data_IF_240739257066
#
_entry.id   IF_240739257066
#
_cell.length_a   1.000
_cell.length_b   1.000
_cell.length_c   1.000
_cell.angle_alpha   90.00
_cell.angle_beta   90.00
_cell.angle_gamma   90.00
#
_symmetry.space_group_name_H-M   'P 1'
#
loop_
_entity.id
_entity.type
_entity.pdbx_description
1 polymer ?
#
# COMPACT_ATOMS: atom_id res chain seq x y z
N UNK A 1 19.02 3.02 1.07
CA UNK A 1 17.66 2.49 0.42
C UNK A 1 17.04 2.77 0.66
N UNK A 2 16.62 4.32 0.91
CA UNK A 2 15.62 5.09 1.04
C UNK A 2 14.82 5.08 -0.74
N UNK A 3 16.07 5.69 -1.61
CA UNK A 3 15.75 6.07 -2.56
C UNK A 3 15.07 5.06 -3.58
N UNK A 4 15.12 3.87 -3.00
CA UNK A 4 15.05 2.29 -4.15
C UNK A 4 13.46 2.30 -3.58
N UNK A 5 12.62 2.30 -2.39
CA UNK A 5 11.73 2.04 -1.62
C UNK A 5 10.60 3.26 -2.11
N UNK A 6 11.22 4.59 -1.93
CA UNK A 6 10.07 5.51 -1.47
C UNK A 6 10.57 6.51 -2.81
N UNK A 7 11.63 7.11 -3.43
CA UNK A 7 11.88 8.05 -4.34
C UNK A 7 12.10 7.64 -5.80
N UNK A 8 12.23 6.71 -6.09
CA UNK A 8 12.14 6.43 -7.62
C UNK A 8 10.57 6.31 -8.13
N UNK A 9 10.69 7.15 -9.66
CA UNK A 9 9.34 7.50 -9.96
C UNK A 9 8.33 6.27 -10.35
N UNK A 10 8.85 5.04 -10.42
CA UNK A 10 8.10 3.78 -10.39
C UNK A 10 7.27 3.95 -9.15
N UNK A 11 8.39 4.10 -8.16
CA UNK A 11 7.96 4.03 -6.68
C UNK A 11 6.63 4.54 -6.11
N UNK A 12 7.15 6.22 -6.55
CA UNK A 12 6.25 6.85 -6.59
C UNK A 12 4.68 7.15 -6.81
N UNK A 13 4.58 6.71 -8.05
CA UNK A 13 3.28 6.42 -8.51
C UNK A 13 2.73 5.19 -7.53
N UNK A 14 3.34 4.05 -7.39
CA UNK A 14 2.64 3.39 -6.44
C UNK A 14 1.86 3.74 -5.52
N UNK A 15 2.85 4.36 -4.44
CA UNK A 15 2.66 5.58 -3.09
C UNK A 15 1.52 6.84 -3.62
N UNK A 16 1.56 7.47 -4.48
CA UNK A 16 0.51 8.13 -4.58
C UNK A 16 -1.01 7.50 -5.06
N UNK A 17 -1.29 6.01 -5.34
CA UNK A 17 -2.05 5.17 -5.76
C UNK A 17 -2.83 4.81 -4.09
N UNK A 18 -1.72 4.44 -3.72
CA UNK A 18 -2.16 3.79 -2.05
C UNK A 18 -2.45 5.01 -1.11
N UNK A 19 -1.80 6.30 -1.38
CA UNK A 19 -2.15 7.56 -0.55
C UNK A 19 -3.69 8.54 -0.93
N UNK A 20 -4.05 7.54 -2.30
CA UNK A 20 -4.85 8.86 -2.53
C UNK A 20 -6.41 8.88 -2.19
N UNK A 21 -6.71 7.93 -1.23
CA UNK A 21 -8.24 8.11 -0.23
C UNK A 21 -7.70 9.54 0.81
N UNK A 22 -6.54 9.54 1.22
CA UNK A 22 -6.10 10.82 2.06
C UNK A 22 -5.58 11.89 1.95
N UNK A 23 -6.45 12.82 0.61
CA UNK A 23 -5.57 13.89 -0.42
C UNK A 23 -6.35 14.95 0.44
N UNK A 24 -6.68 14.98 1.64
CA UNK A 24 -6.12 16.29 2.85
C UNK A 24 -4.99 16.06 3.43
N UNK A 25 -4.00 16.91 2.77
CA UNK A 25 -2.84 17.39 3.18
C UNK A 25 -1.51 16.43 3.47
N UNK A 26 -0.57 16.49 2.55
CA UNK A 26 0.76 16.71 3.19
C UNK A 26 1.58 15.24 3.40
N UNK A 27 1.48 13.99 2.89
CA UNK A 27 2.84 13.21 3.00
C UNK A 27 3.29 13.24 1.46
N UNK A 28 3.89 14.33 1.50
CA UNK A 28 5.42 14.35 0.42
C UNK A 28 6.21 13.11 0.78
N UNK A 29 6.39 11.98 -0.30
CA UNK A 29 7.38 11.00 -0.09
C UNK A 29 8.80 11.32 -0.39
N UNK A 30 9.12 12.88 -0.55
CA UNK A 30 10.08 13.45 -0.64
C UNK A 30 10.80 13.70 0.75
N UNK A 31 9.77 13.95 1.49
CA UNK A 31 10.07 14.55 3.08
C UNK A 31 10.64 13.58 3.67
N UNK A 32 10.53 12.27 3.28
CA UNK A 32 11.32 10.92 4.16
C UNK A 32 12.30 10.36 3.94
N UNK A 33 13.69 10.67 4.28
CA UNK A 33 14.64 10.04 3.96
C UNK A 33 15.24 8.64 4.38
N UNK A 34 14.35 7.72 4.73
CA UNK A 34 14.26 6.59 5.00
C UNK A 34 12.62 5.73 5.56
N UNK A 35 12.61 4.31 4.87
CA UNK A 35 11.43 3.90 5.10
C UNK A 35 10.77 3.69 6.79
N UNK A 36 12.09 3.95 7.72
CA UNK A 36 11.72 3.96 8.74
C UNK A 36 10.51 5.32 9.37
N UNK A 37 11.37 6.75 8.92
CA UNK A 37 11.09 7.56 9.05
C UNK A 37 9.70 7.68 8.41
N UNK A 38 9.41 7.41 7.02
CA UNK A 38 7.95 6.62 6.63
C UNK A 38 6.99 6.61 7.34
N UNK A 39 7.23 4.95 7.93
CA UNK A 39 5.95 4.30 8.60
C UNK A 39 6.04 4.66 9.79
N UNK A 40 6.83 5.46 10.67
CA UNK A 40 6.43 6.27 11.89
C UNK A 40 5.44 7.56 11.47
N UNK A 41 5.86 8.30 10.62
CA UNK A 41 4.28 9.10 9.90
C UNK A 41 3.54 8.55 9.44
N UNK A 42 3.45 7.17 8.98
CA UNK A 42 2.38 6.83 8.24
C UNK A 42 1.01 7.02 8.50
N UNK A 43 0.32 7.75 8.20
CA UNK A 43 -0.71 8.41 8.34
C UNK A 43 -2.02 7.84 9.14
N UNK A 44 -2.65 7.80 10.57
CA UNK A 44 -3.80 7.04 10.82
C UNK A 44 -4.89 7.71 9.97
N UNK A 45 -5.86 6.48 9.59
CA UNK A 45 -6.76 6.87 8.77
C UNK A 45 -7.96 7.13 9.97
N UNK A 46 -9.11 7.62 9.19
CA UNK A 46 -10.52 7.81 9.67
C UNK A 46 -11.31 6.66 9.30
N UNK A 47 -12.14 5.91 9.57
CA UNK A 47 -13.25 5.02 9.10
C UNK A 47 -13.16 3.65 10.46
N UNK A 48 -13.78 2.71 10.14
CA UNK A 48 -14.41 1.80 10.32
C UNK A 48 -13.31 0.57 11.17
N UNK A 49 -13.52 -0.28 11.94
CA UNK A 49 -12.32 -1.01 12.46
C UNK A 49 -11.32 -1.49 11.49
N UNK A 50 -12.21 -2.49 10.85
CA UNK A 50 -11.46 -3.55 9.83
C UNK A 50 -10.43 -2.29 9.09
N UNK A 51 -11.01 -1.96 8.04
CA UNK A 51 -10.60 -0.70 7.55
C UNK A 51 -9.25 0.07 8.03
N UNK A 52 -8.79 0.48 9.22
CA UNK A 52 -7.83 0.87 10.34
C UNK A 52 -7.23 0.01 10.20
N UNK A 53 -7.67 -1.22 10.48
CA UNK A 53 -6.40 -2.35 10.13
C UNK A 53 -5.96 -3.06 9.53
N UNK A 54 -6.80 -2.90 8.08
CA UNK A 54 -5.83 -2.65 7.15
C UNK A 54 -5.18 -1.34 6.03
N UNK A 55 -5.20 -0.79 6.62
CA UNK A 55 -4.42 0.82 6.49
C UNK A 55 -3.65 0.67 7.70
N UNK A 56 -3.24 -0.15 8.68
CA UNK A 56 -1.94 -0.23 9.41
C UNK A 56 -1.11 -1.36 8.77
N UNK A 57 -1.47 -2.06 7.95
CA UNK A 57 -0.68 -3.38 7.03
C UNK A 57 -0.15 -2.72 6.05
N UNK A 58 -1.62 -1.77 5.22
CA UNK A 58 -1.03 -0.86 3.81
C UNK A 58 0.54 -0.97 3.26
N UNK A 59 1.53 -0.16 4.13
CA UNK A 59 2.74 0.36 3.87
C UNK A 59 3.67 -1.03 3.83
N UNK A 60 3.38 -2.14 4.79
CA UNK A 60 4.24 -3.16 4.72
C UNK A 60 3.92 -4.10 3.51
N UNK A 61 2.54 -4.06 3.11
CA UNK A 61 2.38 -4.85 1.89
C UNK A 61 2.73 -4.77 0.26
N UNK A 62 2.83 -3.33 0.43
CA UNK A 62 3.40 -2.48 -0.36
C UNK A 62 4.92 -2.09 -0.93
N UNK A 63 5.80 -2.43 0.65
CA UNK A 63 7.20 -2.44 0.57
C UNK A 63 7.55 -3.87 -0.05
N UNK A 64 6.65 -4.87 0.33
CA UNK A 64 6.80 -6.21 0.17
C UNK A 64 6.67 -6.13 -1.45
N UNK A 65 5.69 -5.62 -2.15
CA UNK A 65 5.48 -6.01 -3.33
C UNK A 65 6.40 -5.04 -3.94
N UNK A 66 7.06 -3.99 -3.87
CA UNK A 66 8.53 -3.64 -3.99
C UNK A 66 9.31 -4.47 -4.33
N UNK A 67 10.11 -4.96 -3.01
CA UNK A 67 10.64 -5.46 -2.91
C UNK A 67 10.70 -6.98 -4.11
N UNK A 68 9.78 -7.40 -4.18
CA UNK A 68 9.34 -8.29 -4.90
C UNK A 68 9.98 -7.83 -6.30
N UNK A 69 9.00 -6.97 -6.63
CA UNK A 69 9.16 -6.80 -8.24
C UNK A 69 10.53 -6.23 -8.79
N UNK A 70 11.56 -5.29 -8.05
CA UNK A 70 12.60 -5.39 -7.96
C UNK A 70 13.68 -6.26 -7.96
N UNK A 71 13.35 -7.44 -7.24
CA UNK A 71 14.00 -8.91 -7.05
C UNK A 71 13.83 -9.79 -8.13
N UNK A 72 12.12 -9.81 -8.98
CA UNK A 72 11.98 -10.79 -9.66
C UNK A 72 12.29 -10.12 -11.10
N UNK A 73 12.84 -8.36 -11.01
CA UNK A 73 13.22 -8.09 -12.45
C UNK A 73 14.90 -8.12 -12.43
N UNK A 74 15.72 -8.34 -11.44
CA UNK A 74 16.49 -8.50 -11.44
C UNK A 74 17.82 -9.96 -11.32
N UNK A 75 16.97 -10.77 -10.81
CA UNK A 75 17.07 -12.23 -10.93
C UNK A 75 16.35 -13.52 -11.87
N UNK A 76 15.26 -12.62 -12.53
CA UNK A 76 14.50 -13.28 -13.29
C UNK A 76 13.60 -12.37 -14.34
N UNK A 77 14.32 -11.30 -14.74
CA UNK A 77 14.04 -10.21 -16.19
C UNK A 77 12.64 -9.97 -16.22
N UNK A 78 11.78 -9.55 -15.09
CA UNK A 78 10.20 -10.07 -14.79
C UNK A 78 10.03 -8.84 -14.69
N UNK A 79 10.01 -7.61 -15.67
CA UNK A 79 9.45 -6.59 -15.54
C UNK A 79 8.18 -6.15 -14.94
N UNK A 80 7.41 -5.47 -14.15
CA UNK A 80 6.63 -5.04 -13.78
C UNK A 80 6.12 -3.72 -13.56
N UNK A 81 4.50 -3.36 -13.97
CA UNK A 81 4.63 -1.60 -14.11
C UNK A 81 3.84 -1.41 -12.84
N UNK A 82 3.91 0.41 -12.26
CA UNK A 82 2.88 0.08 -11.10
C UNK A 82 1.99 -0.02 -10.42
N UNK A 83 0.85 -0.20 -11.74
CA UNK A 83 -0.25 -1.22 -11.20
C UNK A 83 -0.55 -2.21 -10.90
N UNK A 84 0.51 -3.36 -12.01
CA UNK A 84 -0.08 -4.39 -10.95
C UNK A 84 1.14 -4.67 -9.85
N UNK A 85 1.61 -3.58 -9.45
CA UNK A 85 2.83 -3.76 -8.20
C UNK A 85 2.11 -3.03 -7.31
N UNK A 86 0.53 -2.53 -7.49
CA UNK A 86 -0.21 -2.11 -6.65
C UNK A 86 -1.37 -2.89 -6.29
N UNK A 87 -2.05 -4.13 -7.75
CA UNK A 87 -2.90 -4.99 -7.35
C UNK A 87 -1.87 -5.98 -6.77
N UNK A 88 -0.89 -6.33 -6.36
CA UNK A 88 0.19 -7.56 -5.73
C UNK A 88 0.16 -7.15 -4.42
N UNK A 89 0.19 -5.73 -4.04
CA UNK A 89 0.32 -5.24 -2.54
C UNK A 89 -1.56 -5.40 -2.07
N UNK A 90 -2.35 -4.96 -2.81
CA UNK A 90 -3.36 -5.29 -2.26
C UNK A 90 -3.66 -6.56 -2.10
N UNK A 91 -3.57 -7.79 -2.77
CA UNK A 91 -3.48 -9.59 -2.76
C UNK A 91 -3.03 -9.34 -1.71
N UNK A 92 -1.60 -9.34 -1.35
CA UNK A 92 -1.09 -9.64 -0.10
C UNK A 92 -1.84 -9.08 0.91
N UNK A 93 -2.26 -7.88 1.46
CA UNK A 93 -3.21 -7.03 2.55
C UNK A 93 -4.11 -8.41 2.33
N UNK A 94 -5.12 -8.77 1.27
CA UNK A 94 -6.10 -9.33 1.70
C UNK A 94 -5.81 -10.71 2.13
N UNK A 95 -4.72 -11.45 1.75
CA UNK A 95 -4.09 -12.76 2.39
C UNK A 95 -3.50 -12.44 3.95
N UNK A 96 -3.24 -11.38 3.81
CA UNK A 96 -2.51 -11.07 5.43
C UNK A 96 -3.89 -11.04 6.63
N UNK A 97 -4.96 -10.30 5.94
CA UNK A 97 -6.32 -10.31 6.57
C UNK A 97 -6.66 -11.45 6.98
N UNK A 98 -6.30 -12.88 6.42
CA UNK A 98 -7.11 -13.93 5.91
C UNK A 98 -7.81 -13.90 7.26
N UNK A 99 -7.01 -14.58 8.67
CA UNK A 99 -7.42 -14.60 10.16
C UNK A 99 -8.15 -13.28 10.93
N UNK A 100 -8.99 -12.20 10.05
CA UNK A 100 -9.67 -11.05 10.38
C UNK A 100 -11.17 -11.90 10.34
N UNK A 101 -11.65 -11.31 11.54
CA UNK A 101 -12.99 -12.12 11.36
C UNK A 101 -13.68 -11.09 10.71
N UNK A 102 -13.85 -9.60 10.55
CA UNK A 102 -14.26 -8.68 9.90
C UNK A 102 -14.44 -8.76 8.50
N UNK A 103 -13.50 -9.87 7.80
CA UNK A 103 -12.76 -9.76 6.64
C UNK A 103 -14.11 -10.30 5.97
N UNK A 104 -15.11 -11.21 6.69
CA UNK A 104 -16.18 -11.88 5.89
C UNK A 104 -17.08 -11.33 5.31
N UNK A 105 -17.47 -10.25 6.10
CA UNK A 105 -18.34 -8.85 5.57
C UNK A 105 -17.88 -8.22 4.34
N UNK A 106 -16.65 -8.12 4.15
CA UNK A 106 -16.49 -7.29 2.78
C UNK A 106 -15.71 -8.88 1.44
N UNK A 107 -15.70 -7.89 0.19
CA UNK A 107 -14.84 -8.33 -0.30
C UNK A 107 -13.36 -8.25 -1.16
N UNK A 108 -12.66 -9.13 -1.64
CA UNK A 108 -11.41 -8.43 -2.56
C UNK A 108 -12.01 -7.33 -3.19
N UNK A 109 -12.09 -7.22 -4.12
CA UNK A 109 -13.29 -6.45 -5.65
C UNK A 109 -13.32 -5.28 -4.43
N UNK A 110 -13.92 -5.04 -3.14
CA UNK A 110 -13.86 -3.30 -2.33
C UNK A 110 -12.64 -3.28 -2.20
N UNK A 111 -12.02 -3.48 -1.54
CA UNK A 111 -10.20 -3.26 -1.42
C UNK A 111 -9.96 -2.55 -2.65
N UNK A 112 -9.63 -3.72 -3.55
CA UNK A 112 -9.52 -3.68 -4.99
C UNK A 112 -9.66 -2.13 -6.07
N UNK A 113 -10.73 -2.23 -5.70
CA UNK A 113 -11.77 -0.84 -6.93
C UNK A 113 -12.52 0.36 -6.27
N UNK A 114 -12.19 0.02 -5.04
CA UNK A 114 -13.27 0.99 -3.95
C UNK A 114 -12.18 1.31 -3.02
N UNK A 115 -10.99 1.27 -2.79
CA UNK A 115 -9.86 1.68 -2.01
C UNK A 115 -9.95 2.79 -0.90
N UNK A 116 -10.45 3.79 -1.70
CA UNK A 116 -10.61 5.28 -0.90
C UNK A 116 -11.91 4.94 -0.31
N UNK A 117 -13.03 4.49 -0.94
CA UNK A 117 -14.40 3.85 -0.37
C UNK A 117 -13.98 3.01 1.29
N UNK A 118 -13.76 1.82 1.01
CA UNK A 118 -13.34 0.60 1.62
C UNK A 118 -12.94 1.18 3.20
N UNK A 119 -11.81 2.27 2.52
CA UNK A 119 -11.00 2.65 4.23
C UNK A 119 -11.99 3.36 4.71
N UNK A 120 -13.19 4.23 4.63
CA UNK A 120 -14.08 5.23 4.86
C UNK A 120 -15.47 4.63 5.25
N UNK A 121 -16.02 3.24 4.94
CA UNK A 121 -17.07 3.09 4.66
C UNK A 121 -18.05 2.98 5.96
N UNK A 122 -19.18 3.57 5.88
CA UNK A 122 -19.89 3.70 7.55
C UNK A 122 -20.91 2.38 7.81
#
# INVERSE_FOLDING_TARGET
>A
MGHLFLHCDFVGRIWERILAPLITQTLSLHNFLTVEAFLLAWPRPAGNEFGVRVWKLAPYAVLWSIWRARNDNIFRGRVRNAMQVQKEAMAYLWNWMANDEHRKEHHFRELLLEWGGFLHQH
#
